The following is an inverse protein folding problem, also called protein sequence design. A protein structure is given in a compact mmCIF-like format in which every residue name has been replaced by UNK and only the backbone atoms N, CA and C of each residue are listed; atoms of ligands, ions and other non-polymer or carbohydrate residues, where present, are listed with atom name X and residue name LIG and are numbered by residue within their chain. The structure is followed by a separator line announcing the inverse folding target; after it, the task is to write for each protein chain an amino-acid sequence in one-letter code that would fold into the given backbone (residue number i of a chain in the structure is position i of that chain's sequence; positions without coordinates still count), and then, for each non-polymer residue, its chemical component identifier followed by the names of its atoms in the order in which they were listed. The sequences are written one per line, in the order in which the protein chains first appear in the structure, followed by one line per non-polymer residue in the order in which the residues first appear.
data_IF_110961891560
#
_entry.id   IF_110961891560
#
_cell.length_a   1.000
_cell.length_b   1.000
_cell.length_c   1.000
_cell.angle_alpha   90.00
_cell.angle_beta   90.00
_cell.angle_gamma   90.00
#
_symmetry.space_group_name_H-M   'P 1'
#
loop_
_entity.id
_entity.type
_entity.pdbx_description
1 polymer ?
#
# COMPACT_ATOMS: atom_id res chain seq x y z
N UNK A 1 -13.14 -71.39 69.50
CA UNK A 1 -12.60 -69.57 69.32
C UNK A 1 -12.45 -69.16 67.81
N UNK A 2 -13.49 -68.59 67.10
CA UNK A 2 -13.31 -67.91 65.81
C UNK A 2 -13.36 -66.51 66.37
N UNK A 3 -12.28 -66.06 65.36
CA UNK A 3 -12.27 -64.79 65.08
C UNK A 3 -13.44 -63.98 64.18
N UNK A 4 -14.54 -63.10 64.79
CA UNK A 4 -15.03 -62.04 63.59
C UNK A 4 -14.61 -61.74 62.54
N UNK A 5 -15.02 -61.62 61.45
CA UNK A 5 -14.23 -60.74 60.33
C UNK A 5 -15.47 -59.54 60.31
N UNK A 6 -14.92 -58.52 60.34
CA UNK A 6 -15.82 -57.44 60.38
C UNK A 6 -15.46 -56.46 58.56
N UNK A 7 -16.42 -57.12 57.96
CA UNK A 7 -16.34 -56.22 56.86
C UNK A 7 -16.87 -55.34 56.50
N UNK A 8 -16.07 -54.52 56.52
CA UNK A 8 -16.22 -52.99 56.07
C UNK A 8 -16.83 -52.69 55.31
N UNK A 9 -17.81 -52.13 54.38
CA UNK A 9 -18.49 -51.76 52.94
C UNK A 9 -18.03 -50.29 53.26
N UNK A 10 -17.23 -49.89 52.58
CA UNK A 10 -17.35 -49.38 51.73
C UNK A 10 -18.02 -48.53 50.81
N UNK A 11 -19.01 -47.80 51.37
CA UNK A 11 -20.04 -47.11 50.61
C UNK A 11 -19.57 -46.05 49.16
N UNK A 12 -18.90 -46.30 48.10
CA UNK A 12 -18.55 -45.22 47.56
C UNK A 12 -20.01 -44.47 47.30
N UNK A 13 -19.97 -43.11 47.73
CA UNK A 13 -20.83 -42.18 47.06
C UNK A 13 -20.29 -41.72 45.95
N UNK A 14 -20.44 -42.05 44.72
CA UNK A 14 -20.22 -41.25 43.63
C UNK A 14 -21.09 -40.34 43.23
N UNK A 15 -20.19 -39.09 44.26
CA UNK A 15 -20.83 -37.59 43.73
C UNK A 15 -20.67 -37.81 42.21
N UNK A 16 -21.33 -37.70 41.25
CA UNK A 16 -21.03 -37.10 40.00
C UNK A 16 -20.94 -35.74 39.79
N UNK A 17 -19.70 -35.07 40.19
CA UNK A 17 -19.47 -33.53 39.71
C UNK A 17 -19.56 -33.47 38.03
N UNK A 18 -20.62 -32.76 37.93
CA UNK A 18 -21.07 -32.23 37.01
C UNK A 18 -20.12 -30.77 36.66
N UNK A 19 -18.89 -31.20 36.57
CA UNK A 19 -17.87 -29.87 35.83
C UNK A 19 -18.40 -29.54 34.64
N UNK A 20 -19.42 -29.31 34.65
CA UNK A 20 -19.59 -28.11 33.31
C UNK A 20 -18.01 -27.73 32.65
N UNK A 21 -17.77 -27.90 31.72
CA UNK A 21 -16.68 -27.40 31.39
C UNK A 21 -17.17 -26.24 30.19
N UNK A 22 -17.18 -24.91 31.36
CA UNK A 22 -16.75 -23.80 30.94
C UNK A 22 -16.07 -23.65 29.58
N UNK A 23 -16.59 -24.27 28.28
CA UNK A 23 -15.52 -22.99 27.25
C UNK A 23 -14.95 -22.35 27.70
N UNK A 24 -13.70 -22.03 27.97
CA UNK A 24 -13.03 -20.39 28.20
C UNK A 24 -14.03 -20.02 26.91
N UNK A 25 -14.90 -18.80 26.91
CA UNK A 25 -15.42 -17.77 26.40
C UNK A 25 -13.86 -17.14 25.95
N UNK A 26 -13.31 -17.46 25.03
CA UNK A 26 -12.19 -16.32 24.30
C UNK A 26 -12.57 -14.63 24.83
N UNK A 27 -11.84 -13.89 25.65
CA UNK A 27 -11.71 -12.82 26.13
C UNK A 27 -12.60 -12.14 24.88
N UNK A 28 -13.51 -11.64 25.30
CA UNK A 28 -13.96 -10.50 24.52
C UNK A 28 -12.84 -9.24 24.20
N UNK A 29 -12.21 -9.66 22.56
CA UNK A 29 -11.57 -8.73 22.28
C UNK A 29 -12.33 -7.29 22.00
N UNK A 30 -11.68 -6.46 23.64
CA UNK A 30 -11.93 -5.45 23.46
C UNK A 30 -11.78 -4.65 22.44
N UNK A 31 -13.00 -4.10 21.36
CA UNK A 31 -12.28 -3.59 20.34
C UNK A 31 -11.20 -2.68 20.68
N UNK A 32 -9.89 -2.55 20.04
CA UNK A 32 -8.81 -1.74 20.46
C UNK A 32 -9.51 -0.32 20.09
N UNK A 33 -9.28 0.72 21.42
CA UNK A 33 -9.96 2.17 21.38
C UNK A 33 -9.32 2.98 20.23
N UNK A 34 -8.32 2.12 19.32
CA UNK A 34 -7.69 2.83 18.24
C UNK A 34 -8.14 2.04 17.12
N UNK A 35 -9.04 2.89 16.66
CA UNK A 35 -9.34 2.72 15.07
C UNK A 35 -8.68 3.37 14.26
N UNK A 36 -7.96 2.89 13.13
CA UNK A 36 -7.76 3.85 12.62
C UNK A 36 -8.11 4.95 11.76
N UNK A 37 -7.21 6.30 12.27
CA UNK A 37 -7.41 7.39 11.80
C UNK A 37 -6.51 7.82 10.95
N UNK A 38 -6.57 7.96 9.53
CA UNK A 38 -5.29 8.04 8.43
C UNK A 38 -5.86 9.17 7.43
N UNK A 39 -4.74 10.12 7.07
CA UNK A 39 -4.69 10.95 5.74
C UNK A 39 -3.85 10.61 5.18
N UNK A 40 -4.18 10.98 3.33
CA UNK A 40 -2.95 11.15 2.85
C UNK A 40 -2.28 12.23 2.83
N UNK A 41 -1.10 12.13 2.48
CA UNK A 41 -0.40 13.43 2.45
C UNK A 41 0.21 12.99 0.93
N UNK A 42 0.20 14.18 0.45
CA UNK A 42 0.56 13.87 -1.29
C UNK A 42 1.83 14.64 -1.31
N UNK A 43 2.69 14.62 -1.95
CA UNK A 43 4.07 15.36 -2.40
C UNK A 43 3.76 15.77 -3.74
N UNK A 44 3.05 14.90 -4.65
CA UNK A 44 2.69 15.34 -5.89
C UNK A 44 2.93 16.85 -6.55
N UNK A 45 3.83 17.58 -6.61
CA UNK A 45 3.97 18.64 -7.43
C UNK A 45 3.40 19.73 -6.47
N UNK A 46 3.80 18.95 -4.90
CA UNK A 46 3.80 19.82 -3.75
C UNK A 46 2.23 19.91 -2.97
N UNK A 47 1.30 19.26 -3.45
CA UNK A 47 0.25 19.74 -3.38
C UNK A 47 -0.03 20.03 -1.78
N UNK A 48 -0.01 19.33 -1.07
CA UNK A 48 0.05 19.17 0.34
C UNK A 48 1.11 19.54 0.84
N UNK A 49 2.17 18.99 0.58
CA UNK A 49 3.68 19.92 0.84
C UNK A 49 4.55 19.05 -0.03
N UNK A 50 5.22 19.66 -0.07
CA UNK A 50 6.31 20.89 0.23
C UNK A 50 5.42 22.29 -0.11
N UNK A 51 4.61 22.18 -1.05
CA UNK A 51 3.79 23.75 -1.23
C UNK A 51 4.78 24.39 -1.69
N UNK A 52 5.20 24.32 -3.02
CA UNK A 52 6.48 25.43 -3.81
C UNK A 52 7.44 25.67 -2.90
N UNK A 53 7.64 24.99 -1.58
CA UNK A 53 9.14 25.75 -1.03
C UNK A 53 9.89 24.60 -1.28
N UNK A 54 11.45 24.96 -1.84
CA UNK A 54 12.14 23.98 -2.48
C UNK A 54 13.26 24.00 -1.53
N UNK A 55 13.89 22.48 -1.21
CA UNK A 55 15.41 22.86 -0.30
C UNK A 55 16.34 22.27 -1.07
N UNK A 56 16.84 23.46 -1.48
CA UNK A 56 18.32 23.52 -2.63
C UNK A 56 19.53 23.44 -1.03
N UNK A 57 19.24 24.32 -0.20
CA UNK A 57 20.43 24.94 1.00
C UNK A 57 19.69 24.46 2.23
N UNK A 58 20.86 23.82 3.03
CA UNK A 58 20.47 23.19 4.50
C UNK A 58 19.45 24.01 4.61
N UNK A 59 19.69 25.81 4.54
CA UNK A 59 18.47 27.03 5.13
C UNK A 59 17.15 26.63 4.98
N UNK A 60 16.90 26.62 3.73
CA UNK A 60 15.86 26.10 3.02
C UNK A 60 15.57 24.38 3.44
N UNK A 61 16.01 24.07 3.75
CA UNK A 61 15.89 22.46 4.13
C UNK A 61 15.30 22.67 5.63
N UNK A 62 15.61 23.57 6.60
CA UNK A 62 15.10 23.67 7.59
C UNK A 62 13.65 24.56 7.82
N UNK A 63 13.46 25.41 6.58
CA UNK A 63 12.10 25.41 6.43
C UNK A 63 11.15 24.49 5.72
N UNK A 64 11.79 23.80 4.85
CA UNK A 64 10.76 22.61 4.58
C UNK A 64 10.41 21.40 5.23
N UNK A 65 11.67 21.33 6.34
CA UNK A 65 11.13 20.40 7.41
C UNK A 65 10.29 20.98 8.60
N UNK A 66 10.41 22.47 8.76
CA UNK A 66 9.43 22.93 9.84
C UNK A 66 8.62 22.92 9.19
N UNK A 67 7.95 23.51 8.06
CA UNK A 67 6.86 23.14 7.29
C UNK A 67 5.94 21.95 7.65
N UNK A 68 6.38 21.16 7.71
CA UNK A 68 6.32 19.23 7.73
C UNK A 68 5.67 18.87 9.07
N UNK A 69 6.72 19.74 10.09
CA UNK A 69 6.80 19.39 11.73
C UNK A 69 5.01 19.91 12.15
N UNK A 70 4.69 21.13 11.65
CA UNK A 70 3.81 21.85 11.57
C UNK A 70 2.60 21.33 11.27
N UNK A 71 2.59 20.48 9.81
CA UNK A 71 1.35 19.50 9.74
C UNK A 71 1.36 18.71 10.45
N UNK A 72 2.25 17.86 10.67
CA UNK A 72 2.28 16.81 11.68
C UNK A 72 1.78 16.83 13.22
N UNK A 73 2.11 18.32 13.97
CA UNK A 73 1.03 18.78 14.90
C UNK A 73 0.04 19.07 15.00
N UNK A 74 -0.47 19.34 13.46
CA UNK A 74 -2.08 19.60 13.52
C UNK A 74 -2.81 18.25 13.16
N UNK A 75 -2.25 17.16 12.36
CA UNK A 75 -2.70 15.55 12.73
C UNK A 75 -2.71 15.39 13.86
N UNK A 76 -1.48 15.41 14.52
CA UNK A 76 -1.97 14.80 15.88
C UNK A 76 -2.51 15.74 16.54
N UNK A 77 -3.24 17.08 16.73
CA UNK A 77 -4.08 17.84 17.56
C UNK A 77 -5.41 17.35 17.00
N UNK A 78 -5.75 16.74 16.01
CA UNK A 78 -6.64 16.77 15.26
C UNK A 78 -7.06 14.88 15.60
N UNK A 79 -6.29 14.44 16.40
CA UNK A 79 -6.31 12.83 16.12
C UNK A 79 -6.02 12.04 15.69
N UNK A 80 -4.93 12.21 14.27
CA UNK A 80 -4.77 11.57 13.26
C UNK A 80 -3.71 10.28 14.34
N UNK A 81 -3.50 9.41 13.30
CA UNK A 81 -2.48 8.28 14.17
C UNK A 81 -1.94 7.84 13.16
N UNK A 82 -1.97 7.55 11.90
CA UNK A 82 -2.02 7.32 10.71
C UNK A 82 -1.44 8.50 9.79
N UNK A 83 -0.29 8.44 8.98
CA UNK A 83 -0.09 9.14 7.53
C UNK A 83 0.68 8.20 6.66
N UNK A 84 -0.36 8.23 5.82
CA UNK A 84 -0.03 7.81 4.14
C UNK A 84 0.41 8.57 3.46
N UNK A 85 2.23 8.59 3.96
CA UNK A 85 3.15 9.58 3.14
C UNK A 85 3.32 9.41 1.36
N UNK A 86 3.39 10.00 0.52
CA UNK A 86 3.55 10.02 -0.74
C UNK A 86 4.90 10.09 -0.89
N UNK A 87 5.57 8.21 -1.11
CA UNK A 87 6.78 8.35 -0.89
C UNK A 87 7.39 8.52 -2.26
N UNK A 88 6.93 7.66 -3.05
CA UNK A 88 6.72 7.04 -4.83
C UNK A 88 5.52 7.84 -5.39
N UNK A 89 6.08 9.00 -6.48
CA UNK A 89 5.02 9.55 -6.81
C UNK A 89 4.75 9.02 -8.51
N UNK A 90 5.36 9.28 -9.37
CA UNK A 90 5.48 8.78 -11.09
C UNK A 90 6.64 8.68 -11.03
N UNK A 91 7.23 7.06 -10.96
CA UNK A 91 8.99 6.70 -10.79
C UNK A 91 9.40 7.91 -10.99
N UNK A 92 9.15 8.52 -9.46
CA UNK A 92 9.76 9.04 -8.85
C UNK A 92 9.77 9.28 -7.19
N UNK A 93 10.82 9.77 -6.28
CA UNK A 93 10.50 9.08 -5.06
C UNK A 93 11.16 10.10 -4.28
N UNK A 94 10.75 9.96 -3.20
CA UNK A 94 11.18 10.99 -1.44
C UNK A 94 12.15 10.90 -0.90
N UNK A 95 13.17 9.85 -1.58
CA UNK A 95 14.56 9.16 -0.63
C UNK A 95 15.49 9.01 -1.37
N UNK A 96 16.42 8.84 -0.71
CA UNK A 96 17.82 8.40 -1.64
C UNK A 96 17.92 7.10 -2.52
N UNK A 97 17.19 7.32 -3.09
CA UNK A 97 17.01 5.41 -4.24
C UNK A 97 18.06 4.95 -4.93
N UNK A 98 18.01 4.06 -5.33
CA UNK A 98 19.22 3.56 -6.27
C UNK A 98 18.55 2.94 -7.48
N UNK A 99 17.21 3.22 -7.39
CA UNK A 99 16.18 2.70 -8.18
C UNK A 99 15.34 3.50 -9.45
N UNK A 100 14.81 4.61 -8.36
CA UNK A 100 13.58 5.70 -8.96
C UNK A 100 14.85 6.98 -8.70
N UNK A 101 14.84 8.06 -9.76
CA UNK A 101 14.70 9.49 -9.17
C UNK A 101 14.30 10.15 -7.90
N UNK A 102 14.59 11.01 -7.61
CA UNK A 102 14.50 12.19 -6.57
C UNK A 102 13.09 12.88 -7.31
N UNK A 103 12.06 13.12 -6.49
CA UNK A 103 11.20 14.23 -7.29
C UNK A 103 11.44 15.48 -7.40
N UNK A 104 10.85 16.07 -8.43
CA UNK A 104 11.35 17.82 -8.00
C UNK A 104 10.97 18.66 -7.36
N UNK A 105 9.38 17.93 -6.56
CA UNK A 105 8.71 18.13 -5.30
C UNK A 105 9.64 18.87 -4.71
N UNK A 106 10.61 18.31 -4.24
CA UNK A 106 11.63 18.29 -2.60
C UNK A 106 12.64 19.45 -3.20
N UNK A 107 13.42 19.25 -4.32
CA UNK A 107 14.38 20.15 -4.57
C UNK A 107 14.13 21.77 -5.57
N UNK A 108 13.03 21.31 -6.07
CA UNK A 108 12.58 22.28 -7.25
C UNK A 108 12.77 21.79 -9.08
N UNK A 109 13.98 21.31 -9.03
CA UNK A 109 14.49 19.86 -10.15
C UNK A 109 14.26 18.58 -10.31
N UNK A 110 13.50 18.02 -10.87
CA UNK A 110 13.34 16.92 -11.07
C UNK A 110 14.68 16.09 -11.43
N UNK A 111 15.42 14.94 -10.19
CA UNK A 111 16.46 13.82 -10.66
C UNK A 111 17.07 14.43 -9.11
N UNK A 112 17.32 15.91 -9.34
CA UNK A 112 18.44 16.42 -8.10
C UNK A 112 17.58 16.33 -6.66
N UNK A 113 18.69 15.58 -5.71
CA UNK A 113 18.62 15.29 -4.26
C UNK A 113 18.11 16.85 -3.57
N UNK A 114 17.23 17.00 -2.81
CA UNK A 114 17.41 17.78 -1.37
C UNK A 114 18.77 17.55 -0.55
N UNK A 115 19.07 19.00 0.33
CA UNK A 115 20.38 18.01 0.87
C UNK A 115 19.85 17.51 2.55
N UNK A 116 18.38 16.78 2.37
CA UNK A 116 18.44 15.50 3.53
C UNK A 116 18.07 14.31 3.64
N UNK A 117 17.32 13.77 3.62
CA UNK A 117 16.95 12.44 3.12
C UNK A 117 15.41 12.66 3.79
N UNK A 118 14.30 13.12 2.94
CA UNK A 118 12.94 13.29 3.62
C UNK A 118 12.17 12.73 3.64
N UNK A 119 12.28 10.76 3.66
CA UNK A 119 11.37 9.94 4.24
C UNK A 119 11.64 9.72 5.52
N UNK A 120 13.21 9.41 5.46
CA UNK A 120 13.41 9.42 7.00
C UNK A 120 13.20 10.37 8.10
N UNK A 121 13.50 11.62 8.00
CA UNK A 121 12.73 13.04 8.30
C UNK A 121 10.97 12.69 8.54
N UNK A 122 10.42 12.11 7.92
CA UNK A 122 8.60 12.11 7.65
C UNK A 122 8.44 11.11 8.80
N UNK A 123 9.23 10.05 8.78
CA UNK A 123 8.92 9.05 9.72
C UNK A 123 9.27 9.05 11.26
N UNK A 124 10.82 9.93 11.31
CA UNK A 124 10.92 10.45 12.31
C UNK A 124 9.96 11.61 13.33
N UNK A 125 9.58 12.20 12.53
CA UNK A 125 8.62 13.15 12.74
C UNK A 125 6.80 12.53 12.79
N UNK A 126 6.99 11.78 12.44
CA UNK A 126 5.29 10.95 12.41
C UNK A 126 5.76 10.25 14.01
N UNK A 127 6.70 9.15 14.27
CA UNK A 127 7.01 8.32 15.61
C UNK A 127 7.31 9.32 17.13
N UNK A 128 8.02 10.22 16.23
CA UNK A 128 7.78 11.23 17.76
C UNK A 128 6.86 12.11 18.16
N UNK A 129 5.59 11.63 17.59
CA UNK A 129 4.04 12.07 17.51
C UNK A 129 3.11 11.00 18.22
N UNK A 130 4.06 9.65 17.88
CA UNK A 130 2.80 8.75 18.38
C UNK A 130 2.50 8.21 17.19
N UNK A 131 1.77 8.58 15.99
CA UNK A 131 1.60 7.98 14.70
C UNK A 131 2.49 7.22 13.79
N UNK A 132 1.53 6.07 12.99
CA UNK A 132 2.62 5.56 11.75
C UNK A 132 2.41 6.01 10.93
N UNK A 133 3.86 6.21 9.90
CA UNK A 133 4.08 6.42 8.78
C UNK A 133 4.10 5.16 7.86
N UNK A 134 2.88 5.06 6.48
CA UNK A 134 2.86 4.29 5.54
C UNK A 134 3.52 4.34 4.43
N UNK A 135 4.37 4.02 3.81
CA UNK A 135 4.73 4.72 2.45
C UNK A 135 4.06 4.34 1.71
N UNK A 136 3.14 5.65 1.10
CA UNK A 136 2.16 5.51 0.32
C UNK A 136 2.85 5.79 -1.23
N UNK A 137 2.38 4.99 -2.27
CA UNK A 137 3.44 3.97 -3.40
C UNK A 137 2.08 4.82 -4.68
N UNK A 138 2.30 5.26 -5.56
CA UNK A 138 1.61 5.78 -6.77
C UNK A 138 2.37 4.35 -7.82
N UNK A 139 1.81 2.93 -7.58
CA UNK A 139 2.26 1.70 -8.46
C UNK A 139 2.57 2.00 -9.41
N UNK A 140 1.39 2.06 -10.73
CA UNK A 140 1.92 1.02 -11.77
C UNK A 140 2.10 2.65 -12.23
N UNK A 141 1.73 4.13 -12.58
CA UNK A 141 1.34 4.90 -13.23
C UNK A 141 3.19 5.34 -12.89
N UNK A 142 3.94 6.06 -14.49
CA UNK A 142 4.94 6.46 -14.36
C UNK A 142 5.09 8.06 -14.68
N UNK A 143 6.18 8.88 -15.14
CA UNK A 143 6.41 9.50 -15.74
C UNK A 143 5.47 10.38 -17.20
N UNK A 144 4.65 11.69 -16.75
CA UNK A 144 3.85 12.13 -17.63
C UNK A 144 5.12 12.50 -18.75
N UNK A 145 4.69 12.65 -19.78
CA UNK A 145 5.49 13.20 -21.05
C UNK A 145 6.58 14.18 -20.75
N UNK A 146 5.99 15.28 -19.97
CA UNK A 146 6.38 16.47 -19.91
C UNK A 146 7.81 16.47 -18.43
N UNK A 147 7.43 14.84 -17.61
CA UNK A 147 8.16 14.83 -16.17
C UNK A 147 9.14 14.07 -17.19
N UNK A 148 8.78 13.55 -18.02
CA UNK A 148 9.75 12.51 -18.75
C UNK A 148 10.93 13.22 -19.79
N UNK A 149 10.25 14.34 -20.21
CA UNK A 149 11.74 14.87 -20.93
C UNK A 149 12.60 16.04 -19.98
N UNK A 150 11.63 16.10 -18.75
CA UNK A 150 12.67 17.24 -17.68
C UNK A 150 13.88 16.13 -17.37
N UNK A 151 13.57 15.14 -16.98
CA UNK A 151 14.38 14.01 -16.64
C UNK A 151 15.11 13.31 -17.81
N UNK A 152 15.06 13.57 -18.91
CA UNK A 152 16.04 12.75 -19.73
C UNK A 152 15.92 11.73 -19.65
N UNK A 153 17.24 10.98 -19.16
CA UNK A 153 17.66 9.87 -19.00
C UNK A 153 17.70 9.32 -18.07
N UNK A 154 17.21 9.54 -16.48
CA UNK A 154 16.46 9.48 -15.55
C UNK A 154 15.00 9.20 -15.58
N UNK A 155 14.57 9.36 -16.80
CA UNK A 155 13.07 9.32 -16.54
C UNK A 155 12.61 7.46 -17.01
N UNK A 156 11.13 7.03 -16.30
CA UNK A 156 11.31 6.05 -16.41
C UNK A 156 11.57 5.10 -18.10
N UNK A 157 10.84 5.96 -19.37
CA UNK A 157 10.96 5.04 -20.40
C UNK A 157 12.15 5.37 -20.93
N UNK A 158 12.88 6.10 -20.24
CA UNK A 158 14.69 5.28 -20.69
C UNK A 158 15.30 4.73 -19.94
N UNK A 159 15.09 4.43 -18.52
CA UNK A 159 16.02 3.28 -17.84
C UNK A 159 15.10 1.98 -17.95
N UNK A 160 13.89 1.77 -18.22
CA UNK A 160 12.98 0.64 -18.51
C UNK A 160 12.38 1.08 -19.61
N UNK A 161 12.24 0.97 -20.75
CA UNK A 161 11.95 1.07 -21.86
C UNK A 161 11.15 0.03 -21.60
N UNK A 162 11.54 -1.13 -21.98
CA UNK A 162 11.20 -2.89 -22.06
C UNK A 162 9.61 -2.87 -21.40
N UNK A 163 9.77 -2.54 -19.88
CA UNK A 163 8.34 -2.17 -18.97
C UNK A 163 7.37 -1.51 -18.77
N UNK A 164 7.32 -0.72 -20.03
CA UNK A 164 6.80 0.44 -20.25
C UNK A 164 5.44 0.91 -21.48
N UNK A 165 4.49 1.50 -20.98
CA UNK A 165 3.76 1.53 -22.53
C UNK A 165 3.14 2.69 -22.00
N UNK A 166 2.60 3.64 -22.87
CA UNK A 166 1.69 4.74 -22.64
C UNK A 166 0.59 4.78 -22.53
N UNK A 167 -0.25 5.13 -21.50
CA UNK A 167 -1.26 5.61 -21.02
C UNK A 167 -1.83 6.66 -21.34
N UNK A 168 -2.36 7.42 -22.33
CA UNK A 168 -2.90 8.65 -22.01
C UNK A 168 -1.48 9.76 -21.89
N UNK A 169 -1.68 10.47 -21.79
CA UNK A 169 -0.20 11.62 -21.21
C UNK A 169 0.82 11.55 -20.48
N UNK A 170 1.06 10.43 -20.62
CA UNK A 170 1.97 9.44 -19.35
C UNK A 170 2.56 7.92 -20.11
N UNK A 171 3.47 7.82 -19.04
CA UNK A 171 4.22 6.61 -19.23
C UNK A 171 3.09 5.60 -18.34
N UNK A 172 3.34 4.77 -18.51
CA UNK A 172 2.91 2.94 -17.09
C UNK A 172 3.93 1.88 -17.63
N UNK A 173 4.14 1.46 -16.23
CA UNK A 173 4.75 0.47 -16.23
C UNK A 173 3.35 -0.64 -16.12
N UNK A 174 3.89 -1.58 -17.50
CA UNK A 174 2.68 -2.21 -17.70
C UNK A 174 2.88 -3.92 -17.05
N UNK A 175 1.84 -4.12 -16.09
CA UNK A 175 1.61 -5.36 -15.95
C UNK A 175 1.75 -6.08 -16.17
N UNK A 176 1.81 -6.70 -17.50
CA UNK A 176 1.75 -7.70 -18.66
C UNK A 176 2.73 -8.05 -18.59
N UNK A 177 4.17 -7.32 -18.75
CA UNK A 177 4.89 -7.78 -19.09
C UNK A 177 5.75 -7.99 -18.03
N UNK A 178 6.54 -9.26 -18.31
CA UNK A 178 7.81 -9.96 -17.50
C UNK A 178 8.60 -8.84 -16.69
N UNK A 179 8.90 -8.81 -15.49
CA UNK A 179 10.00 -8.28 -14.91
C UNK A 179 8.83 -6.64 -14.15
N UNK A 180 8.16 -6.12 -14.80
CA UNK A 180 6.98 -5.43 -14.00
C UNK A 180 6.98 -5.92 -12.34
N UNK A 181 6.47 -6.85 -12.05
CA UNK A 181 6.30 -7.00 -10.77
C UNK A 181 7.58 -6.85 -9.84
N UNK A 182 8.75 -7.81 -10.54
CA UNK A 182 9.85 -8.00 -9.91
C UNK A 182 10.61 -6.38 -9.53
N UNK A 183 9.94 -5.05 -10.47
CA UNK A 183 10.43 -4.33 -10.60
C UNK A 183 9.99 -3.68 -9.32
N UNK A 184 8.64 -3.47 -9.10
CA UNK A 184 8.00 -3.01 -7.97
C UNK A 184 8.28 -3.52 -6.83
N UNK A 185 8.29 -4.97 -6.88
CA UNK A 185 8.87 -5.56 -5.43
C UNK A 185 10.71 -5.30 -4.75
N UNK A 186 11.21 -5.10 -5.93
CA UNK A 186 12.32 -4.38 -5.85
C UNK A 186 12.33 -3.01 -4.92
N UNK A 187 11.80 -2.06 -5.47
CA UNK A 187 11.26 -0.85 -5.18
C UNK A 187 10.80 -0.74 -3.65
N UNK A 188 9.91 -1.53 -3.54
CA UNK A 188 9.26 -2.08 -1.97
C UNK A 188 10.43 -2.79 -0.87
N UNK A 189 11.11 -3.79 -1.79
CA UNK A 189 12.48 -4.15 -1.13
C UNK A 189 13.40 -3.21 -0.24
N UNK A 190 13.69 -2.59 -1.31
CA UNK A 190 14.50 -1.24 -0.93
C UNK A 190 14.08 -0.26 0.26
N UNK A 191 13.00 -0.28 0.50
CA UNK A 191 12.31 1.27 1.01
C UNK A 191 12.14 -0.01 2.54
N UNK A 192 11.64 -0.98 3.02
CA UNK A 192 11.03 -1.60 4.04
C UNK A 192 12.60 -2.26 4.53
N UNK A 193 13.26 -2.27 3.74
CA UNK A 193 14.61 -2.64 4.38
C UNK A 193 15.84 -1.32 4.79
N UNK A 194 15.42 -0.37 4.29
CA UNK A 194 16.19 0.94 4.77
C UNK A 194 15.60 1.58 5.68
N UNK A 195 14.27 1.23 5.75
CA UNK A 195 13.23 2.31 6.51
C UNK A 195 12.40 1.94 7.60
N UNK A 196 12.21 2.91 8.76
CA UNK A 196 10.97 2.37 9.61
C UNK A 196 9.84 2.65 9.53
N UNK A 197 9.27 1.97 8.19
CA UNK A 197 8.27 2.18 7.75
C UNK A 197 7.18 1.55 8.74
N UNK A 198 6.16 1.52 9.15
CA UNK A 198 4.84 1.01 9.77
C UNK A 198 4.05 0.12 8.78
N UNK A 199 3.91 0.73 7.50
CA UNK A 199 3.40 0.23 6.51
C UNK A 199 3.72 0.32 4.83
N UNK A 200 3.37 0.00 4.23
CA UNK A 200 3.33 0.07 2.62
C UNK A 200 1.67 0.46 2.11
N UNK A 201 1.94 1.47 1.56
CA UNK A 201 0.23 1.46 1.03
C UNK A 201 0.50 2.04 -0.59
N UNK A 202 -0.53 1.09 -1.37
CA UNK A 202 -0.49 1.36 -2.63
C UNK A 202 -1.43 1.84 -3.66
N UNK A 203 -1.49 2.72 -4.09
CA UNK A 203 -2.40 2.84 -4.53
C UNK A 203 -2.30 2.76 -6.25
N UNK A 204 -3.19 3.26 -7.25
CA UNK A 204 -2.97 2.97 -8.44
C UNK A 204 -2.33 1.60 -8.89
N UNK A 205 -2.57 1.05 -8.01
CA UNK A 205 -2.44 -0.74 -8.46
C UNK A 205 -3.27 -1.46 -9.22
N UNK A 206 -3.57 -0.97 -10.22
CA UNK A 206 -4.16 -1.47 -10.67
C UNK A 206 -4.24 -0.84 -12.33
N UNK A 207 -5.10 -1.53 -13.54
CA UNK A 207 -4.81 -1.15 -15.22
C UNK A 207 -5.26 0.66 -15.06
N UNK A 208 -5.00 0.59 -16.06
CA UNK A 208 -5.79 2.11 -16.41
C UNK A 208 -7.04 1.89 -16.58
N UNK A 209 -7.80 3.18 -16.49
CA UNK A 209 -9.19 3.50 -16.45
C UNK A 209 -9.59 3.40 -18.23
N UNK A 210 -10.67 2.76 -18.64
CA UNK A 210 -11.41 2.04 -19.76
C UNK A 210 -11.02 2.97 -20.77
N UNK A 211 -11.44 4.82 -20.29
CA UNK A 211 -11.31 5.84 -20.67
C UNK A 211 -9.66 6.87 -21.14
N UNK A 212 -8.91 5.79 -20.43
CA UNK A 212 -7.67 6.06 -20.66
C UNK A 212 -6.87 5.32 -22.04
N UNK A 213 -5.97 5.98 -23.10
CA UNK A 213 -5.76 4.75 -23.94
C UNK A 213 -4.31 3.86 -23.68
N UNK A 214 -4.59 2.74 -23.65
CA UNK A 214 -3.57 2.00 -22.84
C UNK A 214 -3.42 0.33 -23.76
N UNK A 215 -2.80 0.29 -24.79
CA UNK A 215 -2.38 -0.22 -25.85
C UNK A 215 -1.21 -1.47 -25.00
N UNK A 216 -2.21 -2.80 -24.98
CA UNK A 216 -1.30 -3.99 -24.58
C UNK A 216 -1.23 -5.04 -25.15
N UNK A 217 -2.25 -4.97 -26.41
CA UNK A 217 -2.14 -5.73 -27.76
C UNK A 217 -0.93 -6.64 -27.71
N UNK A 218 0.10 -6.05 -27.90
CA UNK A 218 1.52 -7.11 -28.09
C UNK A 218 2.11 -7.82 -26.75
N UNK A 219 1.94 -7.08 -25.89
CA UNK A 219 2.16 -8.36 -25.02
C UNK A 219 1.47 -8.48 -24.15
N UNK A 220 -0.17 -8.60 -24.42
CA UNK A 220 -0.97 -9.79 -24.80
C UNK A 220 -0.98 -11.09 -25.65
N UNK A 221 -1.04 -10.68 -26.84
CA UNK A 221 -0.35 -11.76 -27.81
C UNK A 221 0.70 -12.63 -27.14
N UNK A 222 1.93 -11.85 -26.76
CA UNK A 222 2.87 -12.53 -26.18
C UNK A 222 2.74 -13.43 -24.91
N UNK A 223 2.24 -12.52 -23.94
CA UNK A 223 2.44 -13.46 -22.43
C UNK A 223 0.74 -13.49 -22.27
N UNK A 224 -0.05 -14.02 -23.04
CA UNK A 224 -1.30 -14.04 -22.70
C UNK A 224 -1.99 -15.59 -22.93
N UNK A 225 -1.29 -16.47 -23.29
CA UNK A 225 -1.34 -17.48 -23.30
C UNK A 225 -2.63 -18.45 -23.61
N UNK A 226 -3.51 -17.74 -25.13
CA UNK A 226 -5.29 -17.54 -25.19
C UNK A 226 -5.99 -17.56 -23.72
N UNK A 227 -5.44 -17.36 -22.63
CA UNK A 227 -6.60 -16.53 -21.69
C UNK A 227 -7.76 -15.86 -21.52
N UNK A 228 -8.72 -15.62 -21.31
CA UNK A 228 -9.40 -14.39 -21.61
C UNK A 228 -8.75 -13.16 -20.87
N UNK A 229 -8.43 -12.19 -21.91
CA UNK A 229 -7.74 -11.04 -21.63
C UNK A 229 -8.24 -10.08 -20.37
N UNK A 230 -9.39 -10.28 -19.73
CA UNK A 230 -9.44 -9.67 -18.42
C UNK A 230 -8.74 -10.14 -17.07
N UNK A 231 -8.98 -12.11 -17.71
CA UNK A 231 -8.40 -12.76 -16.65
C UNK A 231 -6.98 -12.25 -16.53
N UNK A 232 -6.29 -11.97 -17.84
CA UNK A 232 -5.29 -11.87 -17.91
C UNK A 232 -4.56 -10.77 -17.35
N UNK A 233 -5.09 -9.90 -17.06
CA UNK A 233 -5.02 -8.70 -17.04
C UNK A 233 -5.18 -8.55 -15.36
N UNK A 234 -6.00 -9.39 -14.70
CA UNK A 234 -6.32 -9.57 -13.77
C UNK A 234 -5.36 -10.36 -12.74
N UNK A 235 -4.90 -11.68 -13.34
CA UNK A 235 -3.55 -12.53 -12.69
C UNK A 235 -2.38 -11.19 -12.58
N UNK A 236 -2.31 -10.52 -13.58
CA UNK A 236 -0.84 -9.69 -13.45
C UNK A 236 -0.62 -8.37 -12.44
N UNK A 237 -1.80 -8.23 -11.74
CA UNK A 237 -2.26 -7.29 -10.95
C UNK A 237 -2.02 -8.11 -9.60
N UNK A 238 -2.70 -9.29 -9.57
CA UNK A 238 -2.53 -10.23 -8.20
C UNK A 238 -1.06 -10.46 -7.77
N UNK A 239 -0.23 -10.71 -9.43
CA UNK A 239 1.07 -11.33 -9.04
C UNK A 239 1.97 -10.36 -8.41
N UNK A 240 1.84 -8.77 -8.52
CA UNK A 240 2.63 -7.89 -8.19
C UNK A 240 2.21 -7.77 -7.05
N UNK A 241 0.89 -7.59 -6.52
CA UNK A 241 0.23 -7.52 -5.26
C UNK A 241 1.05 -8.77 -4.35
N UNK A 242 1.21 -10.18 -4.88
CA UNK A 242 1.19 -11.21 -3.84
C UNK A 242 3.10 -11.31 -3.64
N UNK A 243 3.85 -10.31 -4.78
CA UNK A 243 5.27 -10.62 -4.86
C UNK A 243 5.73 -9.50 -4.07
N UNK A 244 4.58 -8.35 -3.77
CA UNK A 244 5.10 -7.57 -3.01
C UNK A 244 4.80 -7.57 -1.57
N UNK A 245 3.51 -8.74 -1.09
CA UNK A 245 3.18 -9.12 -0.09
C UNK A 245 4.35 -9.91 1.12
N UNK A 246 5.06 -10.66 -0.34
CA UNK A 246 6.21 -11.83 -0.28
C UNK A 246 7.73 -11.24 0.56
N UNK A 247 7.42 -10.45 -0.02
CA UNK A 247 8.79 -9.45 -0.14
C UNK A 247 8.68 -8.89 1.06
N UNK A 248 7.57 -7.95 1.56
CA UNK A 248 7.29 -6.92 2.65
C UNK A 248 7.25 -8.01 3.97
N UNK A 249 6.48 -9.23 4.19
CA UNK A 249 6.68 -10.41 5.03
C UNK A 249 8.26 -11.24 5.04
N UNK A 250 8.91 -11.25 3.97
CA UNK A 250 10.18 -11.82 4.14
C UNK A 250 11.33 -11.23 4.92
N UNK A 251 11.32 -9.49 4.89
CA UNK A 251 12.14 -8.58 5.55
C UNK A 251 11.03 -8.33 6.79
N UNK A 252 9.95 -7.56 7.09
CA UNK A 252 9.34 -7.03 8.30
C UNK A 252 8.00 -7.54 8.20
N UNK A 253 7.55 -8.86 8.98
CA UNK A 253 6.19 -9.66 8.78
C UNK A 253 5.20 -8.59 9.46
N UNK A 254 6.01 -7.42 10.24
CA UNK A 254 4.61 -6.37 10.71
C UNK A 254 4.58 -5.58 10.31
N UNK A 255 5.24 -5.13 9.40
CA UNK A 255 5.10 -3.96 7.90
C UNK A 255 3.58 -4.15 7.60
N UNK A 256 2.85 -3.54 7.37
CA UNK A 256 1.33 -3.76 7.00
C UNK A 256 1.24 -3.29 5.66
N UNK A 257 0.54 -3.66 5.06
CA UNK A 257 0.03 -3.40 3.30
C UNK A 257 -1.39 -3.33 3.14
N UNK A 258 -1.14 -2.05 2.73
CA UNK A 258 -2.79 -1.36 2.55
C UNK A 258 -2.70 -1.31 0.98
N UNK A 259 -4.09 -0.79 0.52
CA UNK A 259 -3.92 -0.24 -0.47
C UNK A 259 -5.51 0.46 -0.31
N UNK A 260 -5.83 1.67 -1.96
CA UNK A 260 -7.13 2.42 -2.02
C UNK A 260 -7.47 1.91 -3.25
N UNK A 261 -8.06 0.83 -3.51
CA UNK A 261 -9.05 -0.09 -4.11
C UNK A 261 -10.15 0.97 -4.58
N UNK A 262 -10.58 1.00 -5.67
CA UNK A 262 -12.09 1.45 -5.98
C UNK A 262 -13.19 1.09 -5.38
N UNK A 263 -14.33 2.17 -4.89
CA UNK A 263 -15.39 1.99 -4.09
C UNK A 263 -16.46 0.39 -4.24
N UNK A 264 -16.11 0.62 -5.64
CA UNK A 264 -17.27 -0.42 -6.15
C UNK A 264 -16.57 -1.59 -6.52
N UNK A 265 -16.59 -2.79 -5.95
CA UNK A 265 -15.65 -4.09 -6.31
C UNK A 265 -15.93 -4.13 -7.47
N UNK A 266 -17.74 -4.75 -7.51
CA UNK A 266 -17.82 -5.26 -8.59
C UNK A 266 -19.34 -4.84 -9.04
N UNK A 267 -19.92 -5.16 -10.71
CA UNK A 267 -20.91 -5.52 -11.04
C UNK A 267 -22.10 -6.18 -10.08
N UNK A 268 -22.97 -6.00 -9.60
CA UNK A 268 -24.32 -6.36 -8.96
C UNK A 268 -25.71 -6.52 -9.67
N UNK A 269 -25.64 -7.38 -10.52
CA UNK A 269 -26.78 -7.36 -11.61
C UNK A 269 -28.16 -7.66 -10.60
N UNK A 270 -28.12 -8.59 -9.81
CA UNK A 270 -29.33 -8.24 -8.93
C UNK A 270 -29.97 -7.07 -8.29
N UNK A 271 -28.87 -6.08 -7.89
CA UNK A 271 -29.25 -4.74 -7.54
C UNK A 271 -29.15 -3.79 -8.52
N UNK A 272 -29.05 -4.15 -9.56
CA UNK A 272 -29.14 -3.31 -11.29
C UNK A 272 -27.97 -1.91 -10.61
N UNK A 273 -26.88 -2.69 -10.27
CA UNK A 273 -25.47 -1.67 -10.05
C UNK A 273 -24.64 -2.40 -11.27
N UNK A 274 -24.22 -1.25 -12.03
CA UNK A 274 -23.91 -0.93 -13.21
C UNK A 274 -22.39 -0.18 -13.26
N UNK A 275 -21.57 -0.50 -13.88
CA UNK A 275 -20.80 0.07 -14.30
C UNK A 275 -19.41 0.62 -13.87
N UNK A 276 -18.79 1.62 -13.58
CA UNK A 276 -16.99 1.65 -13.13
C UNK A 276 -16.95 0.62 -11.91
N UNK A 277 -16.28 -0.26 -11.98
CA UNK A 277 -15.53 -1.13 -10.95
C UNK A 277 -14.47 -1.39 -10.38
N UNK A 278 -13.48 -1.65 -9.57
CA UNK A 278 -12.59 -2.57 -9.10
C UNK A 278 -12.01 -3.46 -10.06
N UNK A 279 -12.73 -4.75 -9.88
CA UNK A 279 -12.50 -5.87 -10.35
C UNK A 279 -12.70 -6.10 -12.35
N UNK A 280 -13.85 -5.41 -12.81
CA UNK A 280 -14.02 -5.75 -14.43
C UNK A 280 -13.29 -4.62 -14.93
N UNK A 281 -13.53 -3.44 -14.87
CA UNK A 281 -12.65 -2.03 -15.59
C UNK A 281 -11.50 -2.02 -15.11
N UNK A 282 -10.65 -2.00 -13.96
CA UNK A 282 -9.27 -1.65 -13.95
C UNK A 282 -8.61 -3.04 -13.54
N UNK A 283 -9.09 -4.05 -13.28
CA UNK A 283 -8.16 -5.59 -12.92
C UNK A 283 -7.78 -5.99 -11.55
N UNK A 284 -8.59 -4.80 -10.63
CA UNK A 284 -8.50 -4.88 -9.13
C UNK A 284 -9.15 -5.45 -8.21
N UNK A 285 -9.02 -7.09 -7.89
CA UNK A 285 -9.73 -8.10 -6.93
C UNK A 285 -8.72 -7.91 -6.04
N UNK A 286 -9.29 -6.70 -4.65
CA UNK A 286 -9.03 -6.13 -3.73
C UNK A 286 -9.35 -7.45 -2.60
N UNK A 287 -10.61 -7.60 -3.06
CA UNK A 287 -11.00 -9.29 -2.10
C UNK A 287 -10.54 -10.42 -2.07
N UNK A 288 -9.75 -10.73 -3.36
CA UNK A 288 -8.87 -11.88 -3.43
C UNK A 288 -7.63 -11.19 -2.51
N UNK A 289 -7.25 -10.24 -2.17
CA UNK A 289 -6.08 -9.96 -1.42
C UNK A 289 -6.06 -10.24 0.10
N UNK A 290 -7.49 -9.68 0.02
CA UNK A 290 -7.44 -9.87 1.25
C UNK A 290 -7.62 -11.18 1.62
N UNK A 291 -8.47 -12.08 1.00
CA UNK A 291 -8.84 -13.54 1.24
C UNK A 291 -7.62 -14.42 0.99
N UNK A 292 -6.24 -13.76 0.27
CA UNK A 292 -5.19 -14.28 0.08
C UNK A 292 -3.66 -13.94 1.61
N UNK A 293 -4.54 -13.04 2.38
CA UNK A 293 -3.64 -12.37 3.46
C UNK A 293 -2.50 -11.50 2.74
N UNK A 294 -2.74 -11.45 1.55
CA UNK A 294 -1.55 -10.25 0.51
C UNK A 294 -1.55 -8.80 1.02
N UNK A 295 -3.07 -8.53 1.44
CA UNK A 295 -3.07 -7.37 2.26
C UNK A 295 -3.61 -7.24 3.65
N UNK A 296 -3.23 -6.59 4.45
CA UNK A 296 -3.85 -6.36 6.04
C UNK A 296 -5.07 -5.26 6.04
N UNK A 297 -5.26 -4.54 5.15
CA UNK A 297 -6.26 -3.96 4.96
C UNK A 297 -6.73 -3.23 3.67
N UNK A 298 -7.86 -2.37 3.11
CA UNK A 298 -8.52 -1.61 1.96
C UNK A 298 -9.04 -0.38 2.76
N UNK A 299 -8.38 0.98 1.68
CA UNK A 299 -9.19 2.26 1.91
C UNK A 299 -9.48 2.41 0.63
N UNK A 300 -10.80 2.02 0.58
CA UNK A 300 -11.51 2.13 -0.74
C UNK A 300 -12.12 3.47 -0.83
N UNK A 301 -11.93 3.80 -2.25
CA UNK A 301 -12.44 5.31 -2.73
C UNK A 301 -13.70 5.84 -3.00
N UNK A 302 -14.00 5.99 -1.88
CA UNK A 302 -16.20 6.07 -1.49
C UNK A 302 -16.43 7.83 -1.97
N UNK A 303 -15.79 8.11 -3.21
CA UNK A 303 -15.99 9.43 -3.73
C UNK A 303 -17.12 10.18 -4.07
N UNK A 304 -18.25 9.37 -3.25
CA UNK A 304 -20.20 9.30 -3.71
C UNK A 304 -20.58 10.80 -2.87
N UNK A 305 -21.03 11.06 -4.04
CA UNK A 305 -21.75 12.61 -3.04
C UNK A 305 -23.22 12.14 -2.66
N UNK A 306 -23.19 11.21 -1.93
CA UNK A 306 -24.71 10.79 -0.95
C UNK A 306 -26.01 11.18 -1.34
N UNK A 307 -26.31 11.13 -2.73
CA UNK A 307 -27.05 10.93 -3.31
C UNK A 307 -27.48 9.35 -3.58
#
# INVERSE_FOLDING_TARGET
SRPMRFLFSLLFLLLSLSTTAQTPTAPAVSSPARGVRAVWLCTYSGLDWPAGRYARTAAEALEQKAQLSRIFDGLQAAGINTVLFQTRIRATVAYPSHIEPWDGAFSGTPGVAPPYDVLRFAIDEAHRRGMELHAYLVTFPGNTLAEAKRLGRQSLPARMPKLCTRAGDKWQLDPGVPGTAEYLAELVREIVSRYDVDGIHLDYIRYPEPSIPFDDRRTYARYGHHRPKAEWRRENVNRTVQLISETVRAIRPWVKITCAPIGKYADLPAQSSKGWNARDAVSQDAQLWLRRGWMDGLFPMMYFDGQ
#
